data_IF_627814026783
#
_entry.id   IF_627814026783
#
_cell.length_a   1.000
_cell.length_b   1.000
_cell.length_c   1.000
_cell.angle_alpha   90.00
_cell.angle_beta   90.00
_cell.angle_gamma   90.00
#
_symmetry.space_group_name_H-M   'P 1'
#
loop_
_entity.id
_entity.type
_entity.pdbx_description
1 polymer ?
#
# COMPACT_ATOMS: atom_id res chain seq x y z
N UNK A 1 15.21 52.03 25.08
CA UNK A 1 14.44 50.77 26.40
C UNK A 1 13.41 50.65 26.15
N UNK A 2 12.73 51.64 26.34
CA UNK A 2 10.73 51.49 26.42
C UNK A 2 10.48 51.33 24.95
N UNK A 3 10.93 52.05 23.97
CA UNK A 3 10.40 52.09 22.47
C UNK A 3 10.91 50.83 21.96
N UNK A 4 12.04 49.97 22.42
CA UNK A 4 12.73 48.79 21.99
C UNK A 4 11.69 47.55 22.48
N UNK A 5 11.17 47.79 23.33
CA UNK A 5 10.18 46.94 24.24
C UNK A 5 8.70 46.53 23.76
N UNK A 6 8.77 47.81 23.30
CA UNK A 6 7.33 47.95 22.03
C UNK A 6 7.42 47.49 21.09
N UNK A 7 8.32 47.68 20.38
CA UNK A 7 8.49 46.81 19.37
C UNK A 7 8.74 45.56 19.61
N UNK A 8 9.16 44.65 20.35
CA UNK A 8 9.80 43.69 20.54
C UNK A 8 8.36 42.64 20.57
N UNK A 9 7.36 43.61 21.15
CA UNK A 9 6.30 43.02 21.69
C UNK A 9 5.24 42.90 20.56
N UNK A 10 4.95 44.01 19.74
CA UNK A 10 4.37 44.20 18.75
C UNK A 10 4.90 43.08 17.66
N UNK A 11 5.53 42.87 17.47
CA UNK A 11 6.80 41.91 16.46
C UNK A 11 6.40 40.67 16.83
N UNK A 12 6.16 40.08 18.35
CA UNK A 12 5.61 38.93 18.72
C UNK A 12 4.26 38.76 18.89
N UNK A 13 3.65 39.58 18.98
CA UNK A 13 2.09 39.64 19.18
C UNK A 13 1.68 39.63 17.38
N UNK A 14 1.81 40.16 16.62
CA UNK A 14 2.05 40.11 15.06
C UNK A 14 2.66 38.67 14.63
N UNK A 15 3.41 37.77 15.25
CA UNK A 15 3.61 36.56 14.94
C UNK A 15 2.91 35.38 15.38
N UNK A 16 2.76 35.81 16.61
CA UNK A 16 1.47 34.71 17.75
C UNK A 16 0.08 35.25 16.32
N UNK A 17 -0.46 36.20 16.09
CA UNK A 17 -1.63 36.17 15.55
C UNK A 17 -1.84 35.82 13.61
N UNK A 18 0.03 35.85 13.37
CA UNK A 18 -0.01 34.76 12.33
C UNK A 18 -0.26 33.65 11.95
N UNK A 19 0.52 32.91 13.31
CA UNK A 19 0.39 31.57 13.39
C UNK A 19 -0.81 31.52 13.96
N UNK A 20 -1.61 31.71 14.93
CA UNK A 20 -3.26 31.44 15.02
C UNK A 20 -3.94 31.42 13.98
N UNK A 21 -3.68 32.44 12.96
CA UNK A 21 -4.57 32.56 11.38
C UNK A 21 -4.29 31.60 10.52
N UNK A 22 -2.72 31.20 10.62
CA UNK A 22 -2.73 30.06 9.78
C UNK A 22 -2.95 28.79 10.48
N UNK A 23 -2.85 28.60 11.74
CA UNK A 23 -3.71 27.33 11.84
C UNK A 23 -5.06 27.03 12.01
N UNK A 24 -5.59 28.45 11.98
CA UNK A 24 -7.43 28.24 11.66
C UNK A 24 -7.68 27.97 10.75
N UNK A 25 -6.98 29.20 9.13
CA UNK A 25 -7.19 28.58 7.95
C UNK A 25 -6.97 27.01 7.48
N UNK A 26 -5.31 26.40 8.03
CA UNK A 26 -5.83 25.29 8.03
C UNK A 26 -6.76 24.33 8.40
N UNK A 27 -7.29 24.96 9.65
CA UNK A 27 -8.27 23.70 9.60
C UNK A 27 -9.20 24.00 9.38
N UNK A 28 -10.05 25.23 8.62
CA UNK A 28 -10.95 25.02 7.92
C UNK A 28 -10.75 24.76 6.78
N UNK A 29 -9.62 24.69 5.60
CA UNK A 29 -9.70 24.33 4.90
C UNK A 29 -9.55 22.42 4.63
N UNK A 30 -9.03 22.25 5.84
CA UNK A 30 -9.42 20.39 6.31
C UNK A 30 -11.11 20.08 6.58
N UNK A 31 -11.40 21.12 7.05
CA UNK A 31 -12.98 20.71 7.40
C UNK A 31 -13.52 20.91 6.00
N UNK A 32 -13.19 21.44 5.28
CA UNK A 32 -14.13 21.71 3.79
C UNK A 32 -13.86 20.58 2.96
N UNK A 33 -12.67 20.26 2.84
CA UNK A 33 -12.10 19.25 2.19
C UNK A 33 -12.74 18.08 2.82
N UNK A 34 -12.61 17.66 4.18
CA UNK A 34 -13.50 16.86 4.63
C UNK A 34 -14.90 16.68 4.19
N UNK A 35 -15.42 17.45 4.38
CA UNK A 35 -17.30 17.70 3.84
C UNK A 35 -17.24 17.57 2.78
N UNK A 36 -16.87 17.97 1.79
CA UNK A 36 -16.24 17.77 0.47
C UNK A 36 -16.63 16.21 -0.13
N UNK A 37 -15.65 15.69 0.85
CA UNK A 37 -15.28 14.07 1.09
C UNK A 37 -16.28 12.82 1.47
N UNK A 38 -17.26 14.05 2.22
CA UNK A 38 -18.29 13.13 2.72
C UNK A 38 -19.60 13.16 2.14
N UNK A 39 -20.10 14.42 1.58
CA UNK A 39 -21.11 14.79 0.36
C UNK A 39 -20.09 12.96 -0.87
N UNK A 40 -19.24 13.20 -1.16
CA UNK A 40 -18.88 12.44 -2.08
C UNK A 40 -19.63 11.04 -2.05
N UNK A 41 -18.80 10.65 -0.63
CA UNK A 41 -19.10 9.77 -0.12
C UNK A 41 -20.76 8.52 0.25
N UNK A 42 -21.50 10.21 0.58
CA UNK A 42 -22.88 9.81 0.36
C UNK A 42 -23.02 9.86 -0.24
N UNK A 43 -23.16 10.56 -1.50
CA UNK A 43 -23.49 10.24 -2.96
C UNK A 43 -23.22 9.49 -3.78
N UNK A 44 -21.80 8.54 -3.10
CA UNK A 44 -22.17 6.94 -3.92
C UNK A 44 -22.85 6.29 -2.97
N UNK A 45 -23.08 6.23 -2.06
CA UNK A 45 -23.19 5.57 -0.83
C UNK A 45 -25.39 5.27 -1.76
N UNK A 46 -25.64 6.55 -1.76
CA UNK A 46 -27.32 6.71 -2.20
C UNK A 46 -27.12 6.39 -3.89
N UNK A 47 -26.38 6.25 -4.57
CA UNK A 47 -26.49 6.00 -5.94
C UNK A 47 -26.42 4.29 -6.54
N UNK A 48 -25.93 3.99 -5.18
CA UNK A 48 -25.72 2.29 -5.25
C UNK A 48 -27.06 1.33 -4.54
N UNK A 49 -28.06 2.65 -3.85
CA UNK A 49 -29.46 2.04 -3.48
C UNK A 49 -30.54 1.81 -4.97
N UNK A 50 -29.90 2.60 -6.16
CA UNK A 50 -30.49 2.39 -7.28
C UNK A 50 -29.82 1.35 -8.46
N UNK A 51 -29.12 0.79 -8.11
CA UNK A 51 -28.08 -0.22 -8.71
C UNK A 51 -28.52 -1.60 -8.42
N UNK A 52 -28.99 -2.52 -9.23
CA UNK A 52 -29.43 -4.23 -9.55
C UNK A 52 -27.99 -4.36 -10.05
N UNK A 53 -27.61 -5.52 -9.49
CA UNK A 53 -26.59 -6.44 -10.09
C UNK A 53 -27.15 -6.83 -11.49
N UNK A 54 -25.71 -6.09 -12.47
CA UNK A 54 -25.74 -6.92 -13.86
C UNK A 54 -24.82 -8.09 -13.37
N UNK A 55 -25.82 -8.94 -13.31
CA UNK A 55 -25.32 -10.44 -13.58
C UNK A 55 -24.38 -10.53 -14.71
N UNK A 56 -22.98 -11.06 -14.07
CA UNK A 56 -21.99 -10.53 -14.83
C UNK A 56 -21.41 -12.01 -15.46
N UNK A 57 -22.39 -12.54 -16.76
CA UNK A 57 -22.43 -13.77 -17.09
C UNK A 57 -20.84 -14.27 -17.79
N UNK A 58 -20.12 -13.02 -18.13
CA UNK A 58 -18.67 -12.77 -18.54
C UNK A 58 -17.91 -13.43 -17.63
N UNK A 59 -17.86 -12.91 -16.36
CA UNK A 59 -17.23 -13.19 -14.49
C UNK A 59 -17.01 -14.36 -14.63
N UNK A 60 -18.43 -15.16 -14.85
CA UNK A 60 -18.67 -16.36 -14.42
C UNK A 60 -17.80 -17.54 -15.63
N UNK A 61 -17.90 -17.23 -16.70
CA UNK A 61 -17.64 -18.72 -17.83
C UNK A 61 -16.15 -18.10 -17.63
N UNK A 62 -15.41 -16.44 -17.43
CA UNK A 62 -13.90 -16.92 -16.94
C UNK A 62 -13.29 -17.35 -16.30
N UNK A 63 -14.21 -16.97 -14.84
CA UNK A 63 -13.53 -18.27 -13.65
C UNK A 63 -13.61 -19.08 -13.87
N UNK A 64 -14.99 -19.85 -14.38
CA UNK A 64 -14.68 -21.32 -15.07
C UNK A 64 -13.62 -22.03 -15.78
N UNK A 65 -12.99 -21.05 -16.75
CA UNK A 65 -12.12 -21.61 -17.11
C UNK A 65 -10.76 -21.62 -16.14
N UNK A 66 -10.44 -20.61 -15.37
CA UNK A 66 -8.74 -20.56 -14.53
C UNK A 66 -9.42 -21.34 -13.71
N UNK A 67 -10.08 -22.04 -13.14
CA UNK A 67 -10.76 -22.80 -12.26
C UNK A 67 -10.49 -24.14 -12.80
N UNK A 68 -10.45 -24.25 -13.65
CA UNK A 68 -10.42 -26.07 -14.95
C UNK A 68 -9.03 -26.06 -15.42
N UNK A 69 -8.38 -24.68 -15.18
CA UNK A 69 -6.68 -24.77 -15.40
C UNK A 69 -5.66 -24.83 -14.04
N UNK A 70 -6.41 -25.08 -12.74
CA UNK A 70 -6.32 -25.36 -12.18
C UNK A 70 -5.22 -24.22 -10.73
N UNK A 71 -5.33 -23.44 -11.47
CA UNK A 71 -4.77 -22.09 -11.28
C UNK A 71 -5.55 -21.39 -10.16
N UNK A 72 -5.67 -21.58 -8.71
CA UNK A 72 -6.75 -20.70 -7.96
C UNK A 72 -6.60 -20.12 -7.17
N UNK A 73 -5.02 -20.20 -6.82
CA UNK A 73 -4.53 -19.59 -5.61
C UNK A 73 -2.98 -19.04 -5.70
N UNK A 74 -2.93 -17.13 -5.51
CA UNK A 74 -1.55 -16.87 -5.68
C UNK A 74 -1.29 -16.52 -4.38
N UNK A 75 -0.06 -16.71 -4.05
CA UNK A 75 0.43 -16.41 -2.69
C UNK A 75 0.97 -14.97 -2.79
N UNK A 76 0.24 -13.79 -1.87
CA UNK A 76 0.35 -12.51 -1.80
C UNK A 76 1.17 -12.51 -0.70
N UNK A 77 3.01 -11.91 -0.81
CA UNK A 77 4.12 -12.21 0.36
C UNK A 77 3.72 -10.74 1.00
N UNK A 78 3.57 -10.44 2.29
CA UNK A 78 3.80 -9.17 2.65
C UNK A 78 5.64 -8.97 3.85
N UNK A 79 6.15 -8.14 3.16
CA UNK A 79 7.31 -7.83 3.59
C UNK A 79 7.47 -6.35 3.96
N UNK A 80 8.27 -6.10 4.69
CA UNK A 80 8.38 -3.96 5.29
C UNK A 80 9.97 -3.92 5.01
N UNK A 81 10.73 -3.92 5.72
CA UNK A 81 12.62 -3.51 5.34
C UNK A 81 13.00 -4.83 4.65
N UNK A 82 13.93 -4.49 4.19
CA UNK A 82 15.00 -5.20 3.99
C UNK A 82 16.44 -4.10 4.00
N UNK A 83 16.97 -4.37 5.20
CA UNK A 83 18.49 -3.74 5.57
C UNK A 83 19.08 -4.73 6.22
N UNK A 84 20.39 -4.39 6.42
CA UNK A 84 21.35 -5.03 7.83
C UNK A 84 20.96 -5.29 8.72
N UNK A 85 20.50 -5.97 9.37
CA UNK A 85 19.61 -6.26 10.96
C UNK A 85 20.79 -6.41 11.81
N UNK A 86 20.99 -5.50 12.83
CA UNK A 86 21.94 -5.12 13.90
C UNK A 86 22.11 -6.46 14.75
N UNK A 87 22.88 -6.85 15.61
CA UNK A 87 22.93 -7.92 15.94
C UNK A 87 22.21 -7.45 17.64
N UNK A 88 22.20 -6.46 17.92
CA UNK A 88 21.39 -5.86 19.27
C UNK A 88 19.75 -5.50 18.70
N UNK A 89 19.65 -6.06 17.87
CA UNK A 89 17.79 -4.94 16.99
C UNK A 89 17.00 -5.66 17.92
N UNK A 90 16.16 -4.98 18.55
CA UNK A 90 14.40 -5.91 18.99
C UNK A 90 14.28 -6.81 17.99
N UNK A 91 13.46 -7.41 18.95
CA UNK A 91 12.70 -8.82 17.87
C UNK A 91 11.75 -8.09 17.09
N UNK A 92 10.72 -7.04 17.45
CA UNK A 92 10.10 -6.63 16.77
C UNK A 92 11.07 -5.78 15.53
N UNK A 93 12.02 -5.35 15.66
CA UNK A 93 12.44 -4.78 14.47
C UNK A 93 13.19 -6.08 13.81
N UNK A 94 13.89 -7.27 14.30
CA UNK A 94 13.87 -8.03 13.48
C UNK A 94 12.70 -9.17 12.86
N UNK A 95 11.56 -9.18 13.17
CA UNK A 95 10.86 -9.52 12.50
C UNK A 95 9.81 -8.92 11.31
N UNK A 96 10.54 -7.59 11.56
CA UNK A 96 9.70 -6.58 10.25
C UNK A 96 10.82 -6.50 9.24
N UNK A 97 12.32 -6.94 9.52
CA UNK A 97 13.26 -6.45 8.59
C UNK A 97 14.15 -7.91 8.17
N UNK A 98 14.54 -7.70 6.89
CA UNK A 98 14.72 -9.29 6.35
C UNK A 98 16.44 -8.67 6.30
N UNK A 99 17.18 -9.36 6.43
CA UNK A 99 18.65 -9.17 6.09
C UNK A 99 18.91 -9.52 4.51
N UNK A 100 19.60 -8.68 3.88
CA UNK A 100 19.77 -8.54 2.45
C UNK A 100 20.37 -9.55 1.29
N UNK A 101 20.98 -10.46 2.20
CA UNK A 101 21.59 -11.82 1.95
C UNK A 101 20.19 -13.22 2.10
N UNK A 102 19.89 -12.71 2.88
CA UNK A 102 18.75 -13.92 2.92
C UNK A 102 17.76 -13.59 2.22
N UNK A 103 17.53 -12.16 1.73
CA UNK A 103 16.24 -11.89 0.60
C UNK A 103 16.67 -12.17 -0.55
N UNK A 104 18.24 -12.37 -0.85
CA UNK A 104 18.41 -12.34 -2.25
C UNK A 104 17.82 -14.11 -2.01
N UNK A 105 18.79 -14.95 -1.20
CA UNK A 105 18.44 -16.21 -1.14
C UNK A 105 17.19 -16.29 -1.49
N UNK A 106 16.24 -15.81 -0.77
CA UNK A 106 14.77 -15.90 -1.38
C UNK A 106 14.15 -15.75 -3.16
N UNK A 107 14.80 -14.44 -3.24
CA UNK A 107 14.20 -14.16 -4.58
C UNK A 107 15.27 -15.13 -5.45
N UNK A 108 16.39 -15.51 -5.87
CA UNK A 108 17.06 -16.36 -6.34
C UNK A 108 15.91 -18.35 -5.82
N UNK A 109 15.68 -18.55 -5.36
CA UNK A 109 14.72 -19.92 -4.89
C UNK A 109 13.48 -19.33 -6.02
N UNK A 110 12.75 -18.25 -5.57
CA UNK A 110 11.96 -17.77 -6.71
C UNK A 110 12.15 -18.01 -7.94
N UNK A 111 13.43 -17.51 -8.43
CA UNK A 111 13.75 -17.34 -9.61
C UNK A 111 14.05 -18.53 -10.35
N UNK A 112 15.06 -19.62 -9.74
CA UNK A 112 15.28 -20.91 -10.19
C UNK A 112 13.81 -21.94 -10.05
N UNK A 113 12.93 -21.88 -9.25
CA UNK A 113 12.01 -22.59 -9.48
C UNK A 113 10.65 -22.20 -10.23
N UNK A 114 10.78 -21.28 -10.62
CA UNK A 114 9.84 -20.41 -12.17
C UNK A 114 8.64 -20.02 -11.32
N UNK A 115 9.09 -19.15 -10.55
CA UNK A 115 7.78 -18.52 -9.50
C UNK A 115 7.81 -17.11 -10.85
N UNK A 116 6.77 -16.51 -10.86
CA UNK A 116 6.20 -15.11 -11.97
C UNK A 116 5.89 -13.63 -10.85
N UNK A 117 7.07 -13.11 -10.69
CA UNK A 117 6.60 -12.32 -9.89
C UNK A 117 5.67 -11.10 -10.22
N UNK A 118 4.54 -10.87 -9.99
CA UNK A 118 3.09 -9.78 -11.31
C UNK A 118 3.27 -9.06 -9.79
N UNK A 119 2.56 -8.11 -10.06
CA UNK A 119 1.83 -6.54 -9.59
C UNK A 119 0.42 -7.15 -8.91
N UNK A 120 -0.10 -6.55 -7.99
CA UNK A 120 -1.83 -6.34 -8.22
C UNK A 120 -2.40 -5.65 -9.12
N UNK A 121 -1.98 -4.75 -9.81
CA UNK A 121 -2.65 -4.46 -11.04
C UNK A 121 -2.63 -5.63 -12.04
N UNK A 122 -1.74 -6.35 -12.09
CA UNK A 122 -2.12 -7.25 -13.30
C UNK A 122 -2.42 -8.51 -12.92
N UNK A 123 -2.33 -8.87 -11.24
CA UNK A 123 -3.21 -10.14 -10.49
C UNK A 123 -4.59 -9.30 -11.02
N UNK A 124 -4.83 -8.10 -10.95
CA UNK A 124 -6.76 -7.65 -10.99
C UNK A 124 -6.93 -8.25 -12.74
N UNK A 125 -5.89 -7.44 -13.88
CA UNK A 125 -6.35 -7.71 -15.16
C UNK A 125 -6.47 -9.08 -15.38
N UNK A 126 -5.17 -10.29 -14.79
CA UNK A 126 -5.62 -11.24 -15.12
C UNK A 126 -6.77 -11.91 -14.61
N UNK A 127 -7.35 -11.50 -13.43
CA UNK A 127 -8.67 -12.01 -12.88
C UNK A 127 -9.92 -11.56 -13.77
N UNK A 128 -9.42 -10.11 -14.37
CA UNK A 128 -9.97 -10.27 -15.28
C UNK A 128 -10.38 -10.64 -16.60
N UNK A 129 -9.85 -11.48 -16.66
CA UNK A 129 -9.13 -12.03 -18.29
C UNK A 129 -8.33 -11.09 -19.44
N UNK A 130 -8.32 -10.31 -19.07
CA UNK A 130 -7.54 -9.11 -19.56
C UNK A 130 -5.76 -9.61 -20.25
N UNK A 131 -5.35 -10.50 -18.95
CA UNK A 131 -4.01 -11.04 -19.33
C UNK A 131 -4.07 -12.43 -18.87
N UNK A 132 -2.78 -12.64 -20.03
CA UNK A 132 -2.22 -14.23 -19.50
C UNK A 132 -2.54 -15.00 -17.93
N UNK A 133 -2.38 -15.79 -17.98
CA UNK A 133 -2.42 -16.37 -16.26
C UNK A 133 -0.96 -17.08 -16.59
N UNK A 134 0.23 -16.81 -16.24
CA UNK A 134 0.99 -16.91 -15.89
C UNK A 134 1.37 -18.25 -14.71
N UNK A 135 2.82 -19.17 -15.45
CA UNK A 135 3.29 -20.39 -14.65
C UNK A 135 3.82 -19.45 -13.30
N UNK A 136 3.29 -20.56 -12.03
CA UNK A 136 3.57 -20.03 -10.46
C UNK A 136 3.76 -18.59 -10.53
N UNK A 137 2.70 -18.08 -10.39
CA UNK A 137 2.28 -16.58 -9.94
C UNK A 137 2.51 -16.05 -8.49
N UNK A 138 3.12 -15.07 -7.98
CA UNK A 138 3.17 -14.85 -6.96
C UNK A 138 3.37 -13.13 -6.66
N UNK A 139 3.18 -12.50 -5.60
CA UNK A 139 3.16 -11.65 -5.67
C UNK A 139 3.80 -10.80 -4.20
N UNK A 140 4.81 -10.09 -4.67
CA UNK A 140 5.52 -9.46 -3.66
C UNK A 140 5.57 -7.86 -3.09
N UNK A 141 4.93 -7.95 -1.82
CA UNK A 141 4.38 -6.79 -1.69
C UNK A 141 5.23 -6.13 -0.42
N UNK A 142 6.02 -4.93 -0.48
CA UNK A 142 6.40 -4.12 0.64
C UNK A 142 5.47 -2.99 1.58
N UNK A 143 5.39 -3.40 2.59
CA UNK A 143 4.56 -1.94 3.62
C UNK A 143 5.55 -0.85 3.94
N UNK A 144 4.99 0.58 4.38
CA UNK A 144 5.81 1.33 5.21
C UNK A 144 6.59 2.30 4.12
N UNK A 145 7.24 2.13 3.15
CA UNK A 145 7.51 3.06 2.63
C UNK A 145 9.21 2.81 2.55
N UNK A 146 9.88 1.99 3.55
CA UNK A 146 10.80 2.17 3.91
C UNK A 146 12.19 2.00 2.84
N UNK A 147 13.20 2.84 3.17
CA UNK A 147 13.95 3.70 2.45
C UNK A 147 15.29 2.12 2.53
N UNK A 148 15.43 1.02 3.06
CA UNK A 148 15.93 0.04 2.51
C UNK A 148 15.12 -1.20 1.42
N UNK A 149 14.00 -0.99 1.16
CA UNK A 149 13.40 -1.26 -0.04
C UNK A 149 14.10 -1.06 -1.27
N UNK A 150 14.55 0.25 -0.97
CA UNK A 150 15.08 1.34 -2.19
C UNK A 150 16.41 0.61 -2.18
N UNK A 151 17.35 0.47 -1.23
CA UNK A 151 18.30 0.64 -1.31
C UNK A 151 19.22 -1.08 -1.47
N UNK A 152 18.44 -1.66 -1.00
CA UNK A 152 19.04 -3.17 -0.97
C UNK A 152 17.96 -4.24 -1.87
N UNK A 153 16.55 -3.80 -1.56
CA UNK A 153 15.50 -4.91 -2.01
C UNK A 153 15.69 -4.44 -3.75
N UNK A 154 15.18 -3.43 -4.04
CA UNK A 154 14.90 -2.83 -5.78
C UNK A 154 16.33 -3.41 -6.35
N UNK A 155 17.55 -3.49 -5.83
CA UNK A 155 18.68 -4.02 -6.95
C UNK A 155 18.47 -5.35 -7.01
N UNK A 156 18.18 -5.74 -6.19
CA UNK A 156 18.00 -7.24 -6.44
C UNK A 156 16.77 -7.66 -7.33
N UNK A 157 15.79 -7.15 -6.53
CA UNK A 157 14.26 -7.47 -7.88
C UNK A 157 14.90 -7.08 -8.98
N UNK A 158 14.99 -5.78 -9.64
CA UNK A 158 16.01 -5.56 -11.05
C UNK A 158 16.84 -6.48 -11.52
N UNK A 159 17.82 -7.47 -11.11
CA UNK A 159 19.03 -8.03 -11.24
C UNK A 159 17.94 -9.42 -11.59
N UNK A 160 16.82 -9.91 -11.00
CA UNK A 160 15.87 -11.35 -11.29
C UNK A 160 15.01 -10.43 -12.20
N UNK A 161 14.31 -8.94 -12.69
CA UNK A 161 13.29 -8.78 -13.63
C UNK A 161 12.05 -9.25 -12.94
N UNK A 162 11.66 -8.95 -11.46
CA UNK A 162 11.05 -9.80 -10.78
C UNK A 162 9.95 -7.98 -10.68
N UNK A 163 8.91 -8.07 -10.88
CA UNK A 163 7.63 -7.12 -10.45
C UNK A 163 7.16 -7.15 -8.88
N UNK A 164 7.26 -5.78 -8.54
CA UNK A 164 6.61 -5.93 -6.69
C UNK A 164 5.99 -5.00 -6.70
N UNK A 165 5.08 -4.78 -5.44
CA UNK A 165 4.45 -3.63 -5.48
C UNK A 165 4.95 -3.12 -3.82
N UNK A 166 4.93 -1.52 -3.63
CA UNK A 166 5.23 -0.95 -2.39
C UNK A 166 3.95 -0.22 -2.02
N UNK A 167 3.85 -0.58 -0.97
CA UNK A 167 2.51 0.17 -0.10
C UNK A 167 3.39 1.38 1.18
N UNK A 168 2.75 3.09 0.20
CA UNK A 168 3.69 4.16 0.79
C UNK A 168 2.33 4.83 2.32
N UNK A 169 3.19 4.73 3.20
CA UNK A 169 2.99 5.90 4.15
C UNK A 169 2.98 7.61 3.38
N UNK A 170 2.06 8.09 2.72
CA UNK A 170 2.53 9.23 1.74
C UNK A 170 2.78 10.11 2.65
N UNK A 171 2.81 10.37 4.01
CA UNK A 171 3.01 11.69 4.73
C UNK A 171 5.05 11.67 4.76
N UNK A 172 5.56 10.43 4.95
CA UNK A 172 7.03 10.40 4.58
C UNK A 172 7.59 10.55 3.15
N UNK A 173 6.57 10.12 2.19
CA UNK A 173 7.43 10.31 0.94
C UNK A 173 7.53 11.60 0.59
N UNK A 174 8.49 11.98 0.33
CA UNK A 174 9.36 13.35 0.00
C UNK A 174 9.60 14.19 1.13
N UNK A 175 9.21 13.34 2.70
CA UNK A 175 10.27 13.96 3.51
C UNK A 175 11.66 13.90 3.24
N UNK A 176 12.64 14.42 2.98
CA UNK A 176 14.48 14.10 3.30
C UNK A 176 14.58 13.32 4.83
N UNK A 177 13.98 11.96 4.83
CA UNK A 177 14.75 11.20 6.18
C UNK A 177 15.15 10.07 5.42
N UNK A 178 16.10 9.18 6.46
CA UNK A 178 17.32 8.65 6.37
C UNK A 178 16.07 7.03 6.44
N UNK A 179 15.24 7.13 6.76
CA UNK A 179 14.24 5.83 7.28
C UNK A 179 13.08 5.70 5.96
N UNK A 180 12.66 6.85 5.45
CA UNK A 180 11.61 6.54 4.34
C UNK A 180 12.52 6.92 3.22
N UNK A 181 11.97 6.27 2.02
CA UNK A 181 11.86 6.44 0.39
C UNK A 181 11.65 8.12 0.45
N UNK A 182 12.75 8.87 -0.78
CA UNK A 182 12.07 9.55 -0.99
C UNK A 182 11.54 9.78 -2.16
N UNK A 183 10.58 10.78 -2.68
CA UNK A 183 9.57 11.06 -3.78
C UNK A 183 10.60 10.27 -5.34
N UNK A 184 11.79 11.08 -5.83
CA UNK A 184 12.87 10.58 -6.55
C UNK A 184 12.96 8.83 -6.75
N UNK A 185 13.62 8.23 -5.03
CA UNK A 185 13.63 6.95 -5.25
C UNK A 185 12.20 6.20 -5.42
N UNK A 186 11.14 6.46 -5.21
CA UNK A 186 9.84 6.03 -5.67
C UNK A 186 9.70 6.39 -6.91
N UNK A 187 9.92 7.37 -7.73
CA UNK A 187 9.76 7.79 -9.25
C UNK A 187 11.10 6.60 -9.57
N UNK A 188 12.46 6.29 -9.16
CA UNK A 188 13.17 5.87 -10.27
C UNK A 188 12.48 4.07 -10.17
N UNK A 189 11.95 3.56 -8.80
CA UNK A 189 11.15 2.16 -8.94
C UNK A 189 10.19 1.87 -10.01
N UNK A 190 9.15 3.15 -9.75
CA UNK A 190 8.40 3.17 -10.71
C UNK A 190 8.26 3.47 -12.63
N UNK A 191 9.20 4.31 -12.82
CA UNK A 191 9.89 4.12 -14.13
C UNK A 191 10.60 2.89 -15.17
N UNK A 192 11.23 1.93 -13.71
CA UNK A 192 11.60 0.75 -13.79
C UNK A 192 10.58 -0.24 -14.94
N UNK A 193 9.39 0.33 -14.54
CA UNK A 193 8.24 -0.93 -15.31
C UNK A 193 7.89 -2.14 -14.18
N UNK A 194 9.06 -2.22 -13.34
CA UNK A 194 9.09 -3.08 -12.46
C UNK A 194 7.85 -2.79 -10.72
N UNK A 195 8.09 -2.41 -10.31
CA UNK A 195 7.25 -1.40 -9.18
C UNK A 195 5.90 -1.43 -9.65
N UNK A 196 4.79 -1.38 -8.82
CA UNK A 196 3.40 -0.86 -8.68
C UNK A 196 3.75 0.41 -7.37
N UNK A 197 3.05 1.20 -7.59
CA UNK A 197 2.89 1.70 -5.96
C UNK A 197 1.39 2.31 -6.01
N UNK A 198 1.27 1.31 -4.40
CA UNK A 198 -0.19 1.31 -3.42
C UNK A 198 0.06 2.52 -2.82
N UNK A 199 -0.74 2.53 -2.14
CA UNK A 199 -0.83 3.42 -0.66
C UNK A 199 -1.01 2.92 0.72
N UNK A 200 -0.67 3.26 1.90
CA UNK A 200 -0.64 3.01 3.32
C UNK A 200 -1.36 3.55 3.85
N UNK A 201 -2.48 4.29 3.62
CA UNK A 201 -3.09 5.80 4.32
C UNK A 201 -1.94 6.94 4.56
N UNK A 202 -2.30 8.05 5.01
CA UNK A 202 -1.43 9.40 5.22
C UNK A 202 -0.55 8.56 6.11
N UNK A 203 -1.30 8.59 7.10
CA UNK A 203 -0.75 8.80 8.73
C UNK A 203 -0.30 7.22 9.22
N UNK A 204 -0.64 6.61 8.65
CA UNK A 204 -0.72 5.30 9.39
C UNK A 204 -1.27 4.07 10.30
N UNK A 205 -2.61 5.12 10.34
CA UNK A 205 -3.59 4.97 11.09
C UNK A 205 -4.67 3.84 11.03
N UNK A 206 -4.91 3.21 11.94
CA UNK A 206 -5.65 1.90 11.56
C UNK A 206 -7.37 2.29 11.48
N UNK A 207 -8.03 2.22 10.10
CA UNK A 207 -9.05 2.43 9.69
C UNK A 207 -9.96 2.09 10.15
N UNK A 208 -10.18 0.41 10.55
CA UNK A 208 -11.20 -0.25 11.47
C UNK A 208 -11.42 0.61 12.62
N UNK A 209 -10.53 1.31 13.30
CA UNK A 209 -10.64 2.11 14.99
C UNK A 209 -10.63 3.38 14.29
N UNK A 210 -10.58 3.95 13.40
CA UNK A 210 -10.87 6.05 13.04
C UNK A 210 -12.60 5.68 12.73
N UNK A 211 -12.57 7.11 13.03
CA UNK A 211 -13.96 7.65 13.05
C UNK A 211 -13.76 7.98 11.15
N UNK A 212 -15.45 7.79 11.12
CA UNK A 212 -15.78 8.37 9.34
C UNK A 212 -15.13 9.02 8.77
N UNK A 213 -14.66 10.29 9.21
CA UNK A 213 -14.22 11.66 8.48
C UNK A 213 -12.53 11.36 8.64
N UNK A 214 -12.14 10.53 9.62
CA UNK A 214 -10.78 10.59 9.69
C UNK A 214 -10.28 9.31 8.32
N UNK A 215 -11.53 8.25 8.08
CA UNK A 215 -11.13 7.36 7.05
C UNK A 215 -11.40 7.92 5.74
N UNK A 216 -12.22 9.17 5.41
CA UNK A 216 -12.25 9.91 4.84
C UNK A 216 -11.59 10.66 3.91
N UNK A 217 -10.66 11.25 5.12
CA UNK A 217 -9.31 12.33 5.43
C UNK A 217 -8.19 11.02 4.86
N UNK A 218 -7.73 10.63 5.24
CA UNK A 218 -6.95 9.90 5.48
C UNK A 218 -7.05 9.04 4.13
N UNK A 219 -7.92 8.22 3.56
CA UNK A 219 -7.75 7.64 1.91
C UNK A 219 -7.53 8.68 0.70
N UNK A 220 -8.50 9.62 1.01
CA UNK A 220 -8.23 10.89 0.34
C UNK A 220 -6.75 11.90 0.19
N UNK A 221 -6.46 12.05 1.09
CA UNK A 221 -5.36 12.63 1.29
C UNK A 221 -3.93 11.57 0.41
N UNK A 222 -3.87 10.12 1.17
CA UNK A 222 -2.35 9.82 0.45
C UNK A 222 -2.90 9.16 -1.00
N UNK A 223 -4.09 9.03 -1.97
CA UNK A 223 -4.62 9.04 -2.78
C UNK A 223 -4.11 10.20 -3.71
N UNK A 224 -4.56 11.32 -3.13
CA UNK A 224 -3.92 12.80 -4.06
C UNK A 224 -2.26 13.09 -3.56
N UNK A 225 -1.56 12.15 -2.53
CA UNK A 225 -0.08 12.59 -2.35
C UNK A 225 0.50 12.07 -3.44
N UNK A 226 -0.27 10.85 -3.80
CA UNK A 226 0.85 9.98 -4.78
C UNK A 226 0.17 10.64 -5.72
N UNK A 227 -0.67 11.06 -6.47
CA UNK A 227 -1.24 11.80 -7.72
C UNK A 227 -0.33 13.03 -7.65
N UNK A 228 0.07 13.58 -6.74
CA UNK A 228 0.68 14.78 -6.79
C UNK A 228 2.29 14.89 -6.72
N UNK A 229 2.76 13.76 -5.91
CA UNK A 229 4.24 14.01 -5.78
C UNK A 229 4.83 12.78 -7.08
N UNK A 230 3.92 12.26 -7.45
CA UNK A 230 4.61 10.50 -8.83
C UNK A 230 3.89 10.93 -10.38
N UNK A 231 2.80 11.90 -10.13
CA UNK A 231 1.93 12.13 -11.58
C UNK A 231 1.66 10.38 -11.66
N UNK A 232 1.12 9.54 -10.45
CA UNK A 232 0.67 8.59 -10.61
C UNK A 232 -0.76 8.16 -9.95
N UNK A 233 -2.09 7.11 -10.50
CA UNK A 233 -2.99 6.78 -10.11
C UNK A 233 -2.44 5.99 -9.40
N UNK A 234 -2.78 5.59 -7.92
CA UNK A 234 -2.55 4.07 -7.28
C UNK A 234 -4.02 3.60 -7.30
N UNK A 235 -4.30 2.06 -7.75
CA UNK A 235 -5.29 1.73 -8.11
C UNK A 235 -5.26 0.13 -6.71
N UNK A 236 -3.78 0.24 -6.16
CA UNK A 236 -3.93 -0.99 -5.09
C UNK A 236 -3.76 0.00 -3.68
N UNK A 237 -4.05 -0.79 -2.59
CA UNK A 237 -4.14 -0.36 -1.47
C UNK A 237 -3.45 -1.64 -0.33
N UNK A 238 -3.16 -1.16 1.26
CA UNK A 238 -2.36 -1.93 2.22
C UNK A 238 -3.36 -1.50 3.43
N UNK A 239 -4.20 -1.99 4.06
CA UNK A 239 -5.00 -1.50 5.56
C UNK A 239 -3.97 -1.39 6.69
N UNK A 240 -3.60 -0.34 7.41
CA UNK A 240 -2.31 -0.10 7.98
C UNK A 240 -2.99 -1.47 9.28
N UNK A 241 -2.27 -2.27 9.59
CA UNK A 241 -2.55 -3.36 11.08
C UNK A 241 -3.53 -3.88 10.58
N UNK A 242 -3.53 -4.56 9.17
CA UNK A 242 -4.86 -5.03 9.00
C UNK A 242 -5.98 -4.77 9.12
N UNK A 243 -6.22 -3.63 9.63
CA UNK A 243 -7.88 -2.67 10.39
C UNK A 243 -8.49 -2.48 9.45
N UNK A 244 -9.73 -2.75 8.96
CA UNK A 244 -10.57 -2.45 7.84
C UNK A 244 -11.86 -3.09 8.18
N UNK A 245 -13.08 -1.87 7.39
CA UNK A 245 -14.13 -2.60 7.91
C UNK A 245 -15.37 -1.93 6.64
N UNK A 246 -16.40 -2.00 6.92
CA UNK A 246 -17.31 -1.70 5.45
C UNK A 246 -17.26 -0.55 5.22
N UNK A 247 -16.70 0.72 5.85
CA UNK A 247 -16.80 2.20 5.48
C UNK A 247 -15.46 2.14 4.67
N UNK A 248 -14.37 1.72 5.12
CA UNK A 248 -13.51 1.96 4.61
C UNK A 248 -13.04 1.45 3.38
N UNK A 249 -13.76 0.08 3.53
CA UNK A 249 -13.83 -0.20 1.89
C UNK A 249 -15.01 0.47 0.78
N UNK A 250 -15.64 0.54 0.81
CA UNK A 250 -16.61 1.43 0.17
C UNK A 250 -16.01 2.55 0.04
N UNK A 251 -15.35 3.32 0.75
CA UNK A 251 -14.57 4.76 0.30
C UNK A 251 -13.42 4.19 -0.39
N UNK A 252 -12.89 3.57 -0.33
CA UNK A 252 -11.97 2.90 -1.03
C UNK A 252 -12.01 2.70 -2.56
N UNK A 253 -13.13 2.14 -2.26
CA UNK A 253 -13.66 1.94 -3.94
C UNK A 253 -14.53 3.06 -4.82
N UNK A 254 -14.81 4.14 -3.85
CA UNK A 254 -15.13 5.34 -4.30
C UNK A 254 -14.15 6.34 -4.63
N UNK A 255 -12.84 6.06 -4.37
CA UNK A 255 -11.68 6.58 -4.40
C UNK A 255 -10.88 5.81 -5.81
N UNK A 256 -11.39 4.52 -6.35
CA UNK A 256 -11.08 3.90 -7.59
C UNK A 256 -10.20 2.93 -7.04
N UNK A 257 -10.15 2.63 -6.33
CA UNK A 257 -9.22 1.18 -5.75
C UNK A 257 -9.93 -0.01 -6.36
N UNK A 258 -8.74 -1.02 -6.78
CA UNK A 258 -9.59 -2.04 -7.49
C UNK A 258 -9.16 -3.13 -6.52
N UNK A 259 -7.96 -3.27 -5.90
CA UNK A 259 -7.35 -4.25 -5.16
C UNK A 259 -7.06 -3.69 -3.85
N UNK A 260 -7.40 -4.35 -2.72
CA UNK A 260 -6.59 -4.07 -1.43
C UNK A 260 -5.84 -5.41 -0.55
N UNK A 261 -5.10 -5.30 -0.03
CA UNK A 261 -4.32 -6.42 1.00
C UNK A 261 -4.38 -5.88 2.48
N UNK A 262 -4.50 -6.88 3.16
CA UNK A 262 -4.92 -7.62 4.59
C UNK A 262 -3.98 -7.92 4.97
N UNK A 263 -3.89 -7.97 6.25
CA UNK A 263 -3.18 -8.88 7.50
C UNK A 263 -3.72 -10.51 7.49
N UNK A 264 -4.74 -10.40 6.73
CA UNK A 264 -5.47 -12.25 7.40
C UNK A 264 -4.36 -13.00 6.24
N UNK A 265 -4.16 -14.20 7.55
CA UNK A 265 -3.63 -15.00 6.31
C UNK A 265 -3.92 -15.94 5.75
N UNK A 266 -3.16 -16.22 4.43
CA UNK A 266 -4.09 -16.82 3.47
C UNK A 266 -3.20 -17.25 2.06
N UNK A 267 -3.64 -18.04 1.21
CA UNK A 267 -3.87 -17.54 -0.26
C UNK A 267 -5.09 -16.35 -1.03
N UNK A 268 -4.59 -16.02 -1.49
CA UNK A 268 -5.64 -15.04 -2.25
C UNK A 268 -6.04 -16.08 -3.16
N UNK A 269 -7.42 -15.57 -3.78
CA UNK A 269 -8.17 -16.66 -4.89
C UNK A 269 -9.20 -15.37 -5.43
N UNK A 270 -9.35 -15.67 -6.59
CA UNK A 270 -10.14 -15.39 -7.31
C UNK A 270 -11.84 -15.04 -6.64
N UNK A 271 -11.97 -15.84 -5.97
CA UNK A 271 -13.44 -15.55 -5.45
C UNK A 271 -13.08 -14.34 -3.63
N UNK A 272 -11.97 -14.34 -3.98
CA UNK A 272 -11.91 -13.39 -2.59
C UNK A 272 -12.54 -11.46 -3.30
N UNK A 273 -13.05 -11.31 -2.24
CA UNK A 273 -12.95 -9.67 -2.01
C UNK A 273 -11.62 -9.18 -2.57
N UNK A 274 -11.65 -8.37 -4.06
CA UNK A 274 -10.44 -7.79 -4.04
C UNK A 274 -9.70 -6.54 -3.36
N UNK A 275 -11.01 -5.94 -2.63
CA UNK A 275 -10.37 -5.13 -1.79
C UNK A 275 -10.21 -5.81 -0.04
N UNK A 276 -10.02 -7.30 0.07
CA UNK A 276 -9.98 -8.05 1.11
C UNK A 276 -8.76 -9.03 0.63
N UNK A 277 -7.84 -8.75 0.52
CA UNK A 277 -6.96 -9.53 0.30
C UNK A 277 -6.13 -10.31 0.97
N UNK A 278 -6.21 -11.73 1.42
CA UNK A 278 -5.04 -12.41 2.49
C UNK A 278 -3.49 -12.12 1.71
N UNK A 279 -2.73 -12.36 2.72
CA UNK A 279 -1.23 -12.31 2.90
C UNK A 279 -0.65 -13.30 3.50
N UNK A 280 0.84 -13.68 3.20
CA UNK A 280 1.46 -14.10 3.97
C UNK A 280 2.74 -13.42 4.27
N UNK A 281 2.85 -13.53 5.99
CA UNK A 281 3.73 -12.70 6.45
C UNK A 281 5.11 -13.24 6.21
N UNK A 282 6.68 -12.61 5.66
CA UNK A 282 7.38 -12.74 5.74
C UNK A 282 8.02 -12.32 7.01
N UNK A 283 8.68 -13.24 7.75
CA UNK A 283 9.27 -12.69 9.21
C UNK A 283 11.07 -13.19 9.01
N UNK A 284 11.22 -11.72 9.33
CA UNK A 284 13.06 -11.57 9.06
C UNK A 284 13.66 -12.55 10.44
N UNK A 285 13.11 -12.99 11.13
CA UNK A 285 13.83 -14.02 12.20
C UNK A 285 13.48 -15.76 11.35
N UNK A 286 12.82 -15.68 10.96
CA UNK A 286 12.79 -17.17 9.79
C UNK A 286 14.11 -17.14 9.15
N UNK A 287 14.03 -18.65 8.86
CA UNK A 287 15.28 -18.84 7.42
C UNK A 287 14.45 -19.56 6.36
N UNK A 288 15.33 -19.34 5.38
CA UNK A 288 15.14 -19.88 3.49
C UNK A 288 14.10 -20.77 4.01
N UNK A 289 14.02 -21.93 4.89
CA UNK A 289 13.45 -23.14 4.02
C UNK A 289 12.16 -22.90 4.81
N UNK A 290 11.90 -21.83 5.51
CA UNK A 290 10.23 -21.50 6.15
C UNK A 290 9.31 -20.83 5.17
N UNK A 291 10.72 -20.05 4.06
CA UNK A 291 10.04 -18.67 2.94
C UNK A 291 9.54 -20.16 1.90
N UNK A 292 10.62 -21.44 2.06
CA UNK A 292 10.06 -22.21 1.03
C UNK A 292 8.82 -22.35 1.43
N UNK A 293 8.92 -23.12 2.18
CA UNK A 293 7.54 -23.73 2.87
C UNK A 293 6.05 -22.49 2.69
N UNK A 294 6.34 -21.73 2.76
CA UNK A 294 5.40 -20.20 3.12
C UNK A 294 5.01 -20.41 1.25
N UNK A 295 6.15 -19.81 0.77
CA UNK A 295 5.62 -20.20 -1.08
C UNK A 295 5.36 -21.33 -1.91
N UNK A 296 5.31 -22.61 -1.33
CA UNK A 296 4.55 -23.72 -1.41
C UNK A 296 3.26 -23.88 -1.09
N UNK A 297 2.92 -23.58 -0.19
CA UNK A 297 1.47 -23.61 0.44
C UNK A 297 0.19 -23.88 -0.16
N UNK A 298 -0.17 -25.45 -0.68
CA UNK A 298 -1.20 -25.57 -0.80
C UNK A 298 -2.53 -25.15 -0.34
N UNK A 299 -3.75 -24.68 -1.03
CA UNK A 299 -4.82 -24.56 -0.34
C UNK A 299 -5.43 -25.80 0.40
#
# INVERSE_FOLDING_TARGET
>A
MKKEIEIVLITFLVFVLVFIFSVYYVSEENKEAISESAVKYETYIHSKDAWEPVANTHKITRTKKYLEQGVSYVPILMFHNVFPVPQNASELTKSFTIDPKLFESMMDYLHKNGFTPITLKELNEIWKGNLPYPKKPIVLTFDDGDKGVYEYAYPILKKYNFHFVIFLITKYTGMHTNFYMSKDEVKEMLNSGLCEVGTHTRDHVNLKRSPLLTKIYEIKACTNDVKRLLNYTPTSFCYPFGGFDRDSKEILKAYGYTMAATEIPGLANLKDDPLLLPRIKIDGRENLQAFINKVNLKP
#
